data_IF_787967062471
#
_entry.id   IF_787967062471
#
_cell.length_a   1.000
_cell.length_b   1.000
_cell.length_c   1.000
_cell.angle_alpha   90.00
_cell.angle_beta   90.00
_cell.angle_gamma   90.00
#
_symmetry.space_group_name_H-M   'P 1'
#
loop_
_entity.id
_entity.type
_entity.pdbx_description
1 polymer ?
#
# COMPACT_ATOMS: atom_id res chain seq x y z
N UNK A 1 12.27 -14.48 8.08
CA UNK A 1 11.00 -14.64 6.98
C UNK A 1 11.12 -14.48 5.48
N UNK A 2 10.78 -14.29 4.74
CA UNK A 2 11.03 -13.31 3.50
C UNK A 2 9.68 -12.78 3.06
N UNK A 3 9.48 -11.28 2.68
CA UNK A 3 8.24 -10.95 2.07
C UNK A 3 7.83 -11.44 1.03
N UNK A 4 6.57 -11.87 0.95
CA UNK A 4 5.95 -12.31 -0.06
C UNK A 4 5.48 -10.92 -1.18
N UNK A 5 5.70 -10.88 -2.75
CA UNK A 5 4.94 -10.44 -3.63
C UNK A 5 3.58 -10.54 -3.51
N UNK A 6 2.92 -9.77 -3.89
CA UNK A 6 1.68 -10.06 -4.13
C UNK A 6 1.14 -10.75 -5.05
N UNK A 7 2.00 -11.46 -6.17
CA UNK A 7 1.54 -12.56 -7.48
C UNK A 7 1.63 -13.77 -6.32
N UNK A 8 2.90 -13.76 -5.05
CA UNK A 8 3.00 -15.17 -3.99
C UNK A 8 1.95 -14.81 -3.13
N UNK A 9 1.06 -14.22 -2.95
CA UNK A 9 0.00 -14.46 -2.08
C UNK A 9 -0.83 -15.01 -2.93
N UNK A 10 -1.20 -15.42 -3.71
CA UNK A 10 -2.13 -15.66 -4.94
C UNK A 10 -3.77 -14.91 -4.93
N UNK A 11 -3.04 -13.23 -4.28
CA UNK A 11 -4.66 -12.86 -4.92
C UNK A 11 -4.24 -12.24 -6.23
N UNK A 12 -5.54 -11.78 -6.38
CA UNK A 12 -5.88 -11.02 -7.91
C UNK A 12 -6.38 -9.80 -7.65
N UNK A 13 -5.44 -8.16 -7.87
CA UNK A 13 -5.58 -7.37 -7.08
C UNK A 13 -6.73 -6.38 -7.77
N UNK A 14 -7.02 -7.28 -9.00
CA UNK A 14 -8.64 -6.54 -9.47
C UNK A 14 -9.89 -7.11 -8.97
N UNK A 15 -9.67 -8.31 -7.67
CA UNK A 15 -11.05 -8.50 -7.22
C UNK A 15 -10.73 -8.04 -5.51
N UNK A 16 -9.44 -7.32 -5.20
CA UNK A 16 -9.59 -6.80 -4.00
C UNK A 16 -10.47 -5.70 -3.15
N UNK A 17 -10.79 -5.27 -2.39
CA UNK A 17 -11.38 -4.64 -1.62
C UNK A 17 -10.57 -3.02 -1.64
N UNK A 18 -10.39 -2.39 -2.52
CA UNK A 18 -9.83 -1.29 -2.44
C UNK A 18 -10.09 0.31 -1.69
N UNK A 19 -9.96 0.56 -0.53
CA UNK A 19 -9.99 1.63 -0.23
C UNK A 19 -8.79 3.20 -0.79
N UNK A 20 -10.16 3.83 -1.79
CA UNK A 20 -8.82 4.73 -2.10
C UNK A 20 -9.19 6.38 -1.43
N UNK A 21 -7.95 7.23 -1.46
CA UNK A 21 -8.31 8.22 -0.60
C UNK A 21 -8.83 9.56 -1.37
N UNK A 22 -8.76 9.24 -2.89
CA UNK A 22 -9.95 10.33 -3.59
C UNK A 22 -10.24 10.10 -5.36
N UNK A 23 -10.43 10.66 -5.74
CA UNK A 23 -10.79 10.47 -7.12
C UNK A 23 -10.03 10.29 -8.51
N UNK A 24 -8.82 10.96 -8.25
CA UNK A 24 -7.42 11.60 -9.10
C UNK A 24 -6.39 10.29 -8.86
N UNK A 25 -6.04 10.33 -10.25
CA UNK A 25 -5.22 9.02 -10.99
C UNK A 25 -3.80 9.34 -9.43
N UNK A 26 -3.97 10.11 -9.20
CA UNK A 26 -2.61 10.14 -7.97
C UNK A 26 -3.30 9.44 -6.43
N UNK A 27 -4.28 9.42 -6.91
CA UNK A 27 -5.07 8.72 -5.04
C UNK A 27 -4.44 7.36 -4.96
N UNK A 28 -3.60 6.93 -3.34
CA UNK A 28 -3.31 6.00 -2.75
C UNK A 28 -4.68 5.64 -2.61
N UNK A 29 -4.15 3.75 -2.70
CA UNK A 29 -5.43 2.94 -2.49
C UNK A 29 -4.61 1.96 -1.80
N UNK A 30 -5.31 1.23 -0.83
CA UNK A 30 -5.32 0.36 0.22
C UNK A 30 -5.65 -0.55 0.46
N UNK A 31 -5.32 -2.00 0.39
CA UNK A 31 -6.35 -3.01 0.97
C UNK A 31 -5.30 -3.94 1.58
N UNK A 32 -6.79 -4.72 2.62
CA UNK A 32 -5.99 -5.59 3.54
C UNK A 32 -6.52 -7.52 3.20
N UNK A 33 -5.06 -7.78 3.05
CA UNK A 33 -4.86 -9.04 3.05
C UNK A 33 -4.31 -9.88 3.93
N UNK A 34 -5.38 -10.89 4.74
CA UNK A 34 -4.47 -11.39 6.46
C UNK A 34 -4.09 -10.79 6.66
N UNK A 35 -2.43 -10.79 6.74
CA UNK A 35 -1.61 -9.89 7.83
C UNK A 35 -0.90 -9.16 7.15
N UNK A 36 -1.32 -8.93 5.85
CA UNK A 36 -0.61 -7.96 4.96
C UNK A 36 -1.35 -6.66 4.34
N UNK A 37 -0.53 -5.56 4.56
CA UNK A 37 -1.01 -4.48 3.77
C UNK A 37 -0.65 -3.97 2.16
N UNK A 38 -0.80 -3.88 1.65
CA UNK A 38 -1.43 -3.67 0.13
C UNK A 38 -1.37 -2.10 -0.12
N UNK A 39 -0.21 -1.60 -0.91
CA UNK A 39 -0.28 -0.02 -1.31
C UNK A 39 0.08 0.03 -2.85
N UNK A 40 -1.26 0.94 -3.66
CA UNK A 40 -0.40 1.18 -4.96
C UNK A 40 -1.02 2.61 -5.24
N UNK A 41 -0.82 3.35 -6.27
CA UNK A 41 -1.23 4.46 -6.28
C UNK A 41 -1.71 5.06 -8.20
N UNK A 42 -1.38 3.85 -9.14
CA UNK A 42 -1.48 3.86 -10.27
C UNK A 42 -1.56 2.12 -10.84
N UNK A 43 -2.10 1.52 -9.96
CA UNK A 43 -2.23 0.31 -10.45
C UNK A 43 -1.68 -0.83 -10.71
N UNK A 44 -0.31 -0.90 -11.01
CA UNK A 44 0.50 -1.34 -12.11
C UNK A 44 1.50 -1.70 -10.81
N UNK A 45 2.09 -1.07 -9.95
CA UNK A 45 2.61 -1.47 -8.46
C UNK A 45 2.35 -1.78 -7.50
N UNK A 46 2.12 -2.64 -6.56
CA UNK A 46 1.52 -2.84 -5.58
C UNK A 46 2.84 -3.16 -4.34
N UNK A 47 2.98 -2.61 -3.33
CA UNK A 47 3.59 -2.42 -2.15
C UNK A 47 2.97 -3.56 -1.30
N UNK A 48 3.87 -4.21 -0.90
CA UNK A 48 2.89 -5.32 0.30
C UNK A 48 3.41 -4.82 1.12
N UNK A 49 2.94 -4.83 2.62
CA UNK A 49 3.61 -4.40 4.11
C UNK A 49 3.06 -5.50 4.92
N UNK A 50 4.45 -5.91 5.69
CA UNK A 50 3.65 -6.65 6.87
C UNK A 50 3.03 -5.68 8.06
N UNK A 51 2.70 -5.92 9.41
CA UNK A 51 1.95 -5.13 10.46
C UNK A 51 3.45 -3.92 10.49
N UNK A 52 4.27 -4.61 10.77
CA UNK A 52 5.83 -3.59 11.70
C UNK A 52 5.99 -2.33 10.34
N UNK A 53 6.06 -2.82 9.24
CA UNK A 53 6.91 -1.98 8.13
C UNK A 53 5.60 -0.84 8.15
N UNK A 54 3.58 -1.30 7.98
CA UNK A 54 3.33 -0.61 7.89
C UNK A 54 3.16 0.24 9.17
N UNK A 55 3.22 0.39 10.34
CA UNK A 55 3.13 0.93 11.48
C UNK A 55 4.91 2.09 11.15
N UNK A 56 5.75 1.90 10.92
CA UNK A 56 6.82 2.46 10.63
C UNK A 56 6.71 3.67 9.22
N UNK A 57 5.59 2.69 7.96
CA UNK A 57 5.27 4.08 7.04
C UNK A 57 4.49 4.67 7.59
N UNK A 58 3.18 4.75 8.78
CA UNK A 58 2.55 5.22 9.47
C UNK A 58 2.97 6.35 10.40
N UNK A 59 4.31 5.79 10.42
CA UNK A 59 4.62 7.18 11.46
C UNK A 59 5.47 7.87 11.11
N UNK A 60 6.15 7.39 9.73
CA UNK A 60 7.13 8.30 8.70
C UNK A 60 5.80 9.34 8.44
N UNK A 61 4.97 8.84 8.12
CA UNK A 61 3.54 9.84 7.76
C UNK A 61 3.08 10.69 8.42
N UNK A 62 3.18 10.54 9.62
CA UNK A 62 2.36 11.83 10.52
C UNK A 62 4.48 12.11 10.79
N UNK A 63 4.77 11.98 10.95
CA UNK A 63 6.53 12.79 10.88
C UNK A 63 6.37 13.65 9.50
N UNK A 64 5.64 14.00 8.33
CA UNK A 64 5.59 14.55 7.36
C UNK A 64 6.92 14.22 6.77
N UNK A 65 7.29 13.09 6.35
CA UNK A 65 8.43 12.86 5.60
C UNK A 65 8.50 12.29 4.08
N UNK A 66 7.04 12.37 3.73
CA UNK A 66 6.78 12.54 2.39
C UNK A 66 6.14 13.73 1.64
N UNK A 67 5.87 15.07 3.13
CA UNK A 67 5.45 16.15 2.42
C UNK A 67 6.10 16.67 1.25
N UNK A 68 7.65 16.72 1.07
CA UNK A 68 8.06 17.06 -0.05
C UNK A 68 8.64 16.42 -1.24
N UNK A 69 8.08 15.13 -1.18
CA UNK A 69 8.37 14.48 -2.37
C UNK A 69 7.35 14.78 -3.15
N UNK A 70 6.03 15.36 -3.35
CA UNK A 70 5.44 15.94 -4.62
C UNK A 70 5.49 17.23 -5.05
N UNK A 71 6.95 17.03 -5.09
CA UNK A 71 6.79 18.52 -6.17
C UNK A 71 7.98 18.15 -7.24
#
# INVERSE_FOLDING_TARGET
>A
MRKPTAAELGVDPDALDWRRSGSDEGAIEVAFVGEWTLLRTSGDLISVFDQHEWACFLDGVRKGEFDRAAS
#
